data_IF_616849654539
#
_entry.id   IF_616849654539
#
_cell.length_a   1.000
_cell.length_b   1.000
_cell.length_c   1.000
_cell.angle_alpha   90.00
_cell.angle_beta   90.00
_cell.angle_gamma   90.00
#
_symmetry.space_group_name_H-M   'P 1'
#
loop_
_entity.id
_entity.type
_entity.pdbx_description
1 polymer ?
#
# COMPACT_ATOMS: atom_id res chain seq x y z
N UNK A 1 5.74 11.39 20.57
CA UNK A 1 4.50 10.04 20.63
C UNK A 1 5.09 9.26 19.67
N UNK A 2 4.61 7.77 19.61
CA UNK A 2 5.04 7.12 18.70
C UNK A 2 4.42 7.00 17.00
N UNK A 3 5.17 7.28 16.79
CA UNK A 3 4.36 7.07 14.66
C UNK A 3 4.12 6.27 14.42
N UNK A 4 2.63 6.18 14.27
CA UNK A 4 1.69 4.68 12.96
C UNK A 4 2.35 4.61 11.81
N UNK A 5 2.95 3.41 11.29
CA UNK A 5 3.37 2.79 10.26
C UNK A 5 2.32 2.21 9.79
N UNK A 6 1.75 2.72 8.49
CA UNK A 6 1.21 1.61 7.59
C UNK A 6 2.42 1.13 6.48
N UNK A 7 1.45 -0.36 6.09
CA UNK A 7 2.35 -1.30 5.24
C UNK A 7 1.39 -1.69 4.40
N UNK A 8 1.46 -2.11 3.10
CA UNK A 8 0.18 -2.47 2.21
C UNK A 8 1.03 -3.39 1.40
N UNK A 9 0.68 -5.08 1.81
CA UNK A 9 0.99 -6.51 0.96
C UNK A 9 -0.05 -6.76 -0.09
N UNK A 10 0.49 -6.28 -1.11
CA UNK A 10 0.08 -7.12 -3.14
C UNK A 10 -0.35 -8.42 -3.12
N UNK A 11 -1.31 -9.27 -2.99
CA UNK A 11 -1.50 -10.71 -3.06
C UNK A 11 -1.22 -11.31 -4.30
N UNK A 12 -1.56 -10.05 -5.01
CA UNK A 12 -1.86 -10.89 -6.87
C UNK A 12 -0.95 -9.27 -7.54
N UNK A 13 -0.48 -9.52 -8.50
CA UNK A 13 0.03 -8.78 -9.57
C UNK A 13 -1.80 -8.30 -10.49
N UNK A 14 -1.59 -6.94 -10.62
CA UNK A 14 -3.13 -6.50 -11.61
C UNK A 14 -2.39 -5.42 -11.83
N UNK A 15 -3.45 -5.09 -12.99
CA UNK A 15 -3.25 -3.17 -13.66
C UNK A 15 -3.60 -1.90 -12.86
N UNK A 16 -4.25 -2.50 -11.30
CA UNK A 16 -4.30 -1.52 -10.34
C UNK A 16 -3.18 -0.81 -9.16
N UNK A 17 -3.15 0.03 -8.49
CA UNK A 17 -2.59 0.73 -7.73
C UNK A 17 -2.74 1.07 -6.69
N UNK A 18 -1.64 1.77 -5.52
CA UNK A 18 -2.13 2.61 -4.80
C UNK A 18 -1.42 3.96 -5.09
N UNK A 19 -1.87 4.72 -4.77
CA UNK A 19 -1.49 6.18 -5.04
C UNK A 19 -0.89 7.37 -4.01
N UNK A 20 -0.22 8.09 -3.95
CA UNK A 20 -0.12 9.08 -2.71
C UNK A 20 -0.59 10.02 -2.80
N UNK A 21 -0.42 10.92 -2.18
CA UNK A 21 -0.73 12.53 -1.79
C UNK A 21 0.58 13.44 -3.01
N UNK A 22 1.20 13.04 -3.07
CA UNK A 22 2.82 13.49 -3.82
C UNK A 22 2.69 13.16 -5.39
N UNK A 23 1.42 12.28 -5.63
CA UNK A 23 1.26 12.04 -7.03
C UNK A 23 1.95 10.74 -7.24
N UNK A 24 2.74 10.21 -6.42
CA UNK A 24 3.37 9.02 -6.57
C UNK A 24 2.34 7.60 -6.79
N UNK A 25 3.07 6.25 -7.58
CA UNK A 25 2.00 5.60 -7.45
C UNK A 25 3.19 4.26 -7.61
N UNK A 26 2.21 3.28 -6.47
CA UNK A 26 2.71 1.65 -6.45
C UNK A 26 2.17 0.88 -6.87
N UNK A 27 2.61 0.42 -8.31
CA UNK A 27 1.38 -0.79 -8.63
C UNK A 27 1.77 -1.90 -7.98
N UNK A 28 0.39 -2.77 -8.51
CA UNK A 28 -0.10 -4.19 -7.38
C UNK A 28 1.10 -4.77 -8.12
N UNK A 29 2.07 -5.68 -7.39
CA UNK A 29 2.82 -6.93 -8.25
C UNK A 29 2.76 -7.64 -6.78
N UNK A 30 2.56 -8.81 -6.99
CA UNK A 30 2.70 -9.95 -5.94
C UNK A 30 3.62 -9.89 -5.33
N UNK A 31 3.55 -9.95 -3.42
CA UNK A 31 4.82 -10.58 -3.07
C UNK A 31 5.25 -8.97 -2.96
N UNK A 32 4.71 -7.92 -3.37
CA UNK A 32 5.54 -6.68 -2.49
C UNK A 32 4.77 -6.36 -1.40
N UNK A 33 5.64 -5.41 -0.93
CA UNK A 33 5.79 -5.24 0.64
C UNK A 33 5.93 -3.60 0.07
N UNK A 34 4.15 -2.31 0.30
CA UNK A 34 4.71 -0.95 0.59
C UNK A 34 5.06 -0.25 1.86
N UNK A 35 5.75 0.10 2.66
CA UNK A 35 5.93 0.46 4.16
C UNK A 35 5.22 2.10 3.67
N UNK A 36 5.01 3.07 4.61
CA UNK A 36 5.00 3.93 4.78
C UNK A 36 4.14 4.89 5.84
N UNK A 37 4.61 6.30 6.38
CA UNK A 37 4.08 6.84 7.54
C UNK A 37 2.68 6.97 7.40
N UNK A 38 2.27 6.88 8.69
CA UNK A 38 0.54 6.68 8.59
C UNK A 38 -0.40 7.79 8.24
N UNK A 39 0.30 8.65 8.09
CA UNK A 39 -0.40 10.43 8.21
C UNK A 39 0.15 10.45 6.68
N UNK A 40 0.61 9.81 6.13
CA UNK A 40 0.87 9.99 4.30
C UNK A 40 -0.76 9.38 3.59
N UNK A 41 -1.60 10.52 2.81
CA UNK A 41 -2.82 10.12 2.26
C UNK A 41 -2.49 9.49 1.01
N UNK A 42 -3.40 8.36 0.94
CA UNK A 42 -3.35 7.49 -0.02
C UNK A 42 -4.60 6.77 -0.37
N UNK A 43 -4.32 6.58 -1.67
CA UNK A 43 -6.11 5.70 -2.09
C UNK A 43 -5.83 4.49 -2.89
N UNK A 44 -6.53 3.35 -2.98
CA UNK A 44 -6.37 2.47 -3.61
C UNK A 44 -7.13 2.69 -4.92
N UNK A 45 -6.46 1.75 -6.41
CA UNK A 45 -7.77 1.63 -7.76
C UNK A 45 -8.19 0.05 -7.38
N UNK A 46 -9.47 0.40 -8.24
CA UNK A 46 -9.73 -1.34 -9.17
C UNK A 46 -8.68 -1.58 -9.94
N UNK A 47 -9.37 -2.75 -10.50
CA UNK A 47 -8.35 -3.35 -11.73
C UNK A 47 -9.72 -3.68 -12.54
N UNK A 48 -9.07 -4.32 -13.98
CA UNK A 48 -9.39 -4.49 -14.80
C UNK A 48 -9.09 -6.10 -15.78
N UNK A 49 -7.51 -6.00 -15.34
CA UNK A 49 -7.26 -7.68 -15.64
C UNK A 49 -7.38 -8.45 -14.93
N UNK A 50 -7.76 -8.45 -14.02
CA UNK A 50 -8.23 -9.67 -13.13
C UNK A 50 -9.55 -9.50 -12.31
N UNK A 51 -10.08 -10.42 -11.68
CA UNK A 51 -11.42 -10.66 -11.14
C UNK A 51 -11.32 -10.14 -9.88
N UNK A 52 -10.44 -10.26 -8.92
CA UNK A 52 -10.45 -8.94 -7.62
C UNK A 52 -8.81 -8.33 -7.58
N UNK A 53 -8.73 -7.19 -6.61
CA UNK A 53 -7.64 -7.00 -6.61
C UNK A 53 -7.50 -7.32 -5.22
N UNK A 54 -6.81 -8.08 -4.66
CA UNK A 54 -6.53 -8.32 -3.03
C UNK A 54 -5.02 -7.27 -2.67
N UNK A 55 -5.33 -7.17 -1.51
CA UNK A 55 -4.57 -6.31 -0.51
C UNK A 55 -4.59 -6.69 0.94
N UNK A 56 -3.58 -6.71 1.92
CA UNK A 56 -3.39 -6.89 2.79
C UNK A 56 -2.90 -5.21 3.55
N UNK A 57 -3.91 -4.56 4.46
CA UNK A 57 -3.33 -3.62 5.01
C UNK A 57 -2.85 -3.48 6.71
N UNK A 58 -1.87 -3.56 7.02
CA UNK A 58 -1.32 -3.56 8.45
C UNK A 58 -1.05 -1.87 8.69
N UNK A 59 -1.38 -1.95 10.20
CA UNK A 59 -1.12 -0.47 10.71
C UNK A 59 -0.39 -1.08 12.18
N UNK A 60 0.51 -0.43 12.51
CA UNK A 60 1.17 -1.17 13.49
C UNK A 60 2.39 0.21 14.35
N UNK A 61 2.88 0.24 15.19
CA UNK A 61 3.87 0.77 15.64
C UNK A 61 4.87 0.39 15.19
N UNK A 62 5.75 0.57 14.21
CA UNK A 62 7.51 0.38 14.13
C UNK A 62 8.05 0.31 15.17
N UNK A 63 9.29 -0.47 15.31
CA UNK A 63 10.15 -0.01 16.53
C UNK A 63 11.43 0.61 15.57
N UNK A 64 11.80 0.81 15.19
CA UNK A 64 12.45 1.66 13.78
C UNK A 64 11.65 2.61 13.00
N UNK A 65 12.29 3.94 12.79
CA UNK A 65 11.83 4.92 11.74
C UNK A 65 11.93 4.56 10.29
N UNK A 66 11.26 5.09 9.72
CA UNK A 66 11.80 5.18 8.33
C UNK A 66 11.92 6.38 7.32
#
# INVERSE_FOLDING_TARGET
MKQWTTSIFYMNTNDGYTKFEDGSKVESVANRLVTFTSNMKHLGTSCTDESKRVVINFNYFSKYSL
#
